data_IF_998321738043
#
_entry.id   IF_998321738043
#
_cell.length_a   1.000
_cell.length_b   1.000
_cell.length_c   1.000
_cell.angle_alpha   90.00
_cell.angle_beta   90.00
_cell.angle_gamma   90.00
#
_symmetry.space_group_name_H-M   'P 1'
#
loop_
_entity.id
_entity.type
_entity.pdbx_description
1 polymer ?
#
# COMPACT_ATOMS: atom_id res chain seq x y z
N UNK A 1 13.53 18.21 25.12
CA UNK A 1 13.94 19.37 23.45
C UNK A 1 13.77 18.23 22.35
N UNK A 2 13.98 16.90 22.85
CA UNK A 2 13.94 15.64 21.57
C UNK A 2 12.73 15.73 20.75
N UNK A 3 11.28 16.18 21.68
CA UNK A 3 9.94 15.35 20.65
C UNK A 3 9.58 16.37 19.66
N UNK A 4 10.56 17.50 19.90
CA UNK A 4 9.71 18.88 18.91
C UNK A 4 10.29 18.71 17.29
N UNK A 5 11.16 17.23 17.09
CA UNK A 5 11.88 17.14 15.66
C UNK A 5 11.04 15.42 15.44
N UNK A 6 10.81 14.83 15.98
CA UNK A 6 9.88 13.46 15.88
C UNK A 6 9.17 13.77 14.49
N UNK A 7 9.69 13.14 13.50
CA UNK A 7 8.25 12.78 12.45
C UNK A 7 7.24 12.39 13.38
N UNK A 8 6.22 12.98 12.65
CA UNK A 8 4.55 12.60 12.90
C UNK A 8 4.00 11.96 12.85
N UNK A 9 4.57 11.43 11.28
CA UNK A 9 3.44 10.85 9.91
C UNK A 9 2.52 9.31 10.21
N UNK A 10 2.90 9.12 11.62
CA UNK A 10 2.47 7.41 11.83
C UNK A 10 1.96 8.03 12.42
N UNK A 11 1.77 9.32 13.63
CA UNK A 11 1.04 9.47 14.72
C UNK A 11 -0.36 9.80 14.08
N UNK A 12 0.02 10.96 12.91
CA UNK A 12 -0.87 11.48 12.47
C UNK A 12 -1.99 10.93 11.56
N UNK A 13 -1.42 9.34 10.73
CA UNK A 13 -2.10 8.62 10.23
C UNK A 13 -2.58 7.84 11.04
N UNK A 14 -2.48 7.14 12.16
CA UNK A 14 -2.97 6.63 13.20
C UNK A 14 -4.35 7.69 13.65
N UNK A 15 -4.23 9.06 13.87
CA UNK A 15 -5.15 9.55 14.32
C UNK A 15 -6.60 10.01 13.06
N UNK A 16 -5.86 10.24 11.85
CA UNK A 16 -6.92 9.84 10.89
C UNK A 16 -7.34 8.82 10.70
N UNK A 17 -7.25 7.80 10.61
CA UNK A 17 -7.43 6.38 10.81
C UNK A 17 -8.91 6.44 11.54
N UNK A 18 -8.64 6.79 13.28
CA UNK A 18 -9.51 6.88 14.20
C UNK A 18 -10.65 7.58 13.68
N UNK A 19 -10.63 9.06 13.01
CA UNK A 19 -11.20 10.08 13.02
C UNK A 19 -12.65 8.92 11.93
N UNK A 20 -12.06 8.44 11.24
CA UNK A 20 -13.02 8.03 10.05
C UNK A 20 -13.37 6.80 10.56
N UNK A 21 -13.25 6.29 11.67
CA UNK A 21 -13.94 5.24 12.23
C UNK A 21 -13.42 4.08 12.15
N UNK A 22 -11.77 3.84 11.40
CA UNK A 22 -11.23 2.57 11.43
C UNK A 22 -10.43 2.60 12.93
N UNK A 23 -10.87 1.57 13.47
CA UNK A 23 -9.95 0.68 15.04
C UNK A 23 -8.38 0.48 14.72
N UNK A 24 -7.81 1.89 14.56
CA UNK A 24 -6.35 1.75 14.89
C UNK A 24 -5.50 1.92 16.03
N UNK A 25 -4.28 1.47 16.00
CA UNK A 25 -3.57 1.83 17.25
C UNK A 25 -2.09 1.56 16.68
N UNK A 26 -0.93 2.18 17.55
CA UNK A 26 0.18 2.14 17.37
C UNK A 26 1.24 0.96 18.41
N UNK A 27 1.39 0.26 17.40
CA UNK A 27 2.23 -1.27 17.74
C UNK A 27 3.56 -0.77 18.62
N UNK A 28 3.83 -1.35 19.15
CA UNK A 28 5.28 -1.15 19.80
C UNK A 28 6.66 -1.46 18.76
N UNK A 29 7.67 -0.64 19.15
CA UNK A 29 8.57 -0.31 18.19
C UNK A 29 9.37 -1.75 18.04
N UNK A 30 10.24 -1.42 17.32
CA UNK A 30 11.21 -2.82 16.72
C UNK A 30 10.42 -3.56 16.49
N UNK A 31 8.68 -3.63 16.01
CA UNK A 31 8.36 -4.86 15.49
C UNK A 31 8.50 -5.09 14.27
N UNK A 32 8.42 -6.89 13.92
CA UNK A 32 9.29 -7.60 12.73
C UNK A 32 8.44 -7.13 11.54
N UNK A 33 7.55 -5.89 11.52
CA UNK A 33 6.88 -6.12 10.55
C UNK A 33 7.53 -4.61 9.93
N UNK A 34 8.23 -3.87 10.83
CA UNK A 34 8.69 -2.32 10.42
C UNK A 34 10.04 -2.94 9.50
N UNK A 35 10.48 -4.12 9.11
CA UNK A 35 11.25 -4.50 8.13
C UNK A 35 10.61 -4.89 6.65
N UNK A 36 9.48 -5.23 6.11
CA UNK A 36 8.74 -5.20 5.29
C UNK A 36 9.02 -3.83 4.54
N UNK A 37 9.31 -4.37 3.24
CA UNK A 37 9.37 -3.22 2.44
C UNK A 37 10.26 -2.41 2.65
N UNK A 38 10.99 -2.55 3.63
CA UNK A 38 12.04 -1.31 3.97
C UNK A 38 13.98 -1.60 3.80
N UNK A 39 13.95 -0.92 2.65
CA UNK A 39 15.16 -1.07 2.13
C UNK A 39 16.75 -0.28 2.86
N UNK A 40 17.47 -1.01 2.69
CA UNK A 40 18.43 0.04 3.43
C UNK A 40 18.87 1.61 3.67
N UNK A 41 18.51 1.91 2.70
CA UNK A 41 18.17 3.69 2.58
C UNK A 41 16.83 4.65 3.34
N UNK A 42 15.87 3.15 3.94
CA UNK A 42 14.66 3.94 4.28
C UNK A 42 14.99 3.33 6.09
N UNK A 43 13.80 4.25 6.77
CA UNK A 43 13.98 3.72 7.68
C UNK A 43 12.21 3.55 8.12
N UNK A 44 11.94 2.74 9.24
CA UNK A 44 10.74 2.68 9.66
C UNK A 44 10.24 3.65 10.38
N UNK A 45 9.23 4.23 10.74
CA UNK A 45 8.44 5.48 12.06
C UNK A 45 7.75 4.13 12.70
N UNK A 46 7.55 3.10 12.35
CA UNK A 46 6.88 2.59 13.14
C UNK A 46 5.14 1.89 11.89
N UNK A 47 5.10 0.55 12.97
CA UNK A 47 4.09 -0.01 12.71
C UNK A 47 2.67 0.30 13.45
N UNK A 48 1.57 1.19 12.62
CA UNK A 48 -0.06 0.94 13.17
C UNK A 48 -0.67 -0.08 13.15
N UNK A 49 -1.26 -1.06 13.99
CA UNK A 49 -2.13 -2.36 13.87
C UNK A 49 -3.93 -1.67 13.92
N UNK A 50 -4.42 -2.35 12.79
CA UNK A 50 -6.00 -2.24 12.52
C UNK A 50 -6.39 -3.64 12.38
N UNK A 51 -7.35 -3.14 13.78
CA UNK A 51 -8.35 -4.49 13.67
C UNK A 51 -9.79 -4.22 13.23
N UNK A 52 -10.52 -5.55 12.76
CA UNK A 52 -11.08 -6.15 11.66
C UNK A 52 -11.37 -5.46 10.58
N UNK A 53 -10.11 -5.40 9.75
CA UNK A 53 -10.20 -5.33 8.71
C UNK A 53 -9.18 -6.14 7.78
N UNK A 54 -9.08 -6.45 6.59
CA UNK A 54 -8.49 -7.61 5.72
C UNK A 54 -7.11 -6.68 5.73
N UNK A 55 -6.59 -5.52 6.46
CA UNK A 55 -5.53 -5.12 6.34
C UNK A 55 -5.63 -5.10 7.84
N UNK A 56 -4.37 -5.69 8.32
CA UNK A 56 -4.54 -5.88 10.16
C UNK A 56 -3.43 -4.80 10.43
N UNK A 57 -2.29 -4.07 9.53
CA UNK A 57 -1.09 -3.49 10.10
C UNK A 57 -0.93 -2.58 8.73
N UNK A 58 -0.14 -1.66 9.12
CA UNK A 58 0.16 -0.68 8.14
C UNK A 58 2.00 0.09 9.03
N UNK A 59 2.84 -0.17 8.02
CA UNK A 59 3.53 0.30 8.19
C UNK A 59 4.36 1.76 7.50
N UNK A 60 5.12 2.34 8.19
CA UNK A 60 5.07 3.90 7.90
C UNK A 60 6.50 3.86 7.69
N UNK A 61 7.28 4.44 6.03
CA UNK A 61 8.78 4.21 5.75
C UNK A 61 9.00 5.19 5.58
N UNK A 62 10.29 6.23 5.64
CA UNK A 62 10.77 7.26 5.42
C UNK A 62 12.31 7.10 4.63
N UNK A 63 12.56 7.57 4.06
CA UNK A 63 14.04 8.43 3.31
C UNK A 63 13.99 9.56 3.69
N UNK A 64 15.06 9.87 4.72
CA UNK A 64 15.42 11.30 5.03
C UNK A 64 16.31 12.24 3.91
N UNK A 65 15.21 13.28 3.93
CA UNK A 65 16.23 14.76 2.61
C UNK A 65 17.85 14.55 2.80
N UNK A 66 18.34 15.16 1.81
CA UNK A 66 19.49 15.46 1.54
C UNK A 66 19.81 16.77 0.78
N UNK A 67 21.20 16.87 0.93
CA UNK A 67 21.21 18.60 0.38
C UNK A 67 20.55 18.98 -0.82
N UNK A 68 20.48 17.97 -2.26
CA UNK A 68 19.03 18.54 -3.07
C UNK A 68 18.07 17.74 -3.69
N UNK A 69 18.15 16.80 -2.31
CA UNK A 69 16.52 15.90 -2.06
C UNK A 69 15.79 16.10 -1.03
N UNK A 70 14.27 15.86 -1.38
CA UNK A 70 13.39 16.01 -0.26
C UNK A 70 13.17 14.88 0.22
N UNK A 71 13.42 14.71 1.63
CA UNK A 71 12.55 13.40 2.63
C UNK A 71 11.20 12.66 1.66
N UNK A 72 10.97 11.42 1.45
CA UNK A 72 9.96 10.51 0.81
C UNK A 72 9.71 10.00 1.63
N UNK A 73 8.27 9.92 1.58
CA UNK A 73 7.75 8.05 2.41
C UNK A 73 6.88 7.40 2.23
N UNK A 74 6.88 6.10 2.44
CA UNK A 74 5.86 5.16 1.74
C UNK A 74 5.02 4.90 2.75
N UNK A 75 3.93 4.34 2.45
CA UNK A 75 2.51 3.93 3.60
C UNK A 75 2.61 2.11 2.63
N UNK A 76 2.97 1.04 3.51
CA UNK A 76 3.02 -0.05 2.98
C UNK A 76 1.87 -0.65 3.67
N UNK A 77 0.79 -1.11 3.48
CA UNK A 77 -0.36 -1.39 3.86
C UNK A 77 -0.13 -3.25 3.60
N UNK A 78 -0.05 -4.30 4.74
CA UNK A 78 -0.39 -5.31 4.56
C UNK A 78 -1.30 -6.10 4.53
N UNK A 79 -1.29 -7.40 3.87
CA UNK A 79 -2.56 -7.74 3.91
C UNK A 79 -2.25 -9.60 3.82
N UNK A 80 -2.55 -9.72 4.60
CA UNK A 80 -1.63 -11.39 5.15
C UNK A 80 -2.87 -12.36 4.12
N UNK A 81 -1.95 -13.56 3.30
CA UNK A 81 -2.47 -14.51 2.71
C UNK A 81 -1.91 -15.56 2.78
N UNK A 82 -2.41 -16.67 3.90
CA UNK A 82 -1.78 -17.46 3.87
C UNK A 82 -1.15 -18.45 2.60
N UNK A 83 -2.28 -18.79 1.48
CA UNK A 83 -2.07 -19.47 0.36
C UNK A 83 -0.88 -19.06 -0.41
N UNK A 84 0.26 -17.90 -0.33
CA UNK A 84 1.09 -16.66 -1.16
C UNK A 84 2.27 -17.64 -1.12
N UNK A 85 2.36 -18.75 -0.22
CA UNK A 85 3.65 -19.37 -0.20
C UNK A 85 3.57 -20.18 -0.93
N UNK A 86 2.62 -21.17 -1.90
CA UNK A 86 2.50 -22.10 -2.52
C UNK A 86 2.90 -21.74 -4.44
N UNK A 87 2.92 -20.26 -4.24
CA UNK A 87 2.83 -19.65 -6.00
C UNK A 87 3.93 -19.47 -5.94
N UNK A 88 5.53 -19.61 -6.50
CA UNK A 88 6.88 -19.80 -6.77
C UNK A 88 6.95 -17.87 -7.57
N UNK A 89 6.00 -18.14 -8.07
CA UNK A 89 5.72 -16.33 -8.94
C UNK A 89 6.19 -15.17 -8.35
N UNK A 90 7.07 -14.02 -8.92
CA UNK A 90 6.86 -12.85 -8.26
C UNK A 90 5.68 -11.96 -9.14
N UNK A 91 4.59 -11.91 -8.34
CA UNK A 91 3.73 -10.88 -8.91
C UNK A 91 4.05 -9.43 -8.26
N UNK A 92 4.19 -8.49 -9.38
CA UNK A 92 4.46 -7.61 -9.08
C UNK A 92 3.55 -6.03 -9.86
N UNK A 93 2.99 -5.29 -9.52
CA UNK A 93 1.77 -4.73 -10.55
C UNK A 93 1.76 -2.71 -9.33
N UNK A 94 1.79 -2.25 -11.12
CA UNK A 94 1.92 -0.73 -10.41
C UNK A 94 1.30 0.10 -10.98
N UNK A 95 1.01 1.44 -11.02
CA UNK A 95 0.00 2.36 -11.37
C UNK A 95 1.17 2.82 -12.24
N UNK A 96 0.63 3.56 -13.81
CA UNK A 96 0.76 4.38 -14.39
C UNK A 96 -0.19 5.65 -14.95
N UNK A 97 0.42 6.36 -14.42
CA UNK A 97 -0.22 7.57 -14.35
C UNK A 97 -0.22 8.66 -15.92
N UNK A 98 -1.24 8.53 -16.79
CA UNK A 98 -1.02 9.51 -17.94
C UNK A 98 -1.71 10.67 -17.75
N UNK A 99 -0.52 11.81 -17.98
CA UNK A 99 -0.39 13.12 -17.90
C UNK A 99 -1.16 14.05 -19.05
N UNK A 100 -2.06 14.75 -19.19
CA UNK A 100 -2.22 15.83 -20.44
C UNK A 100 -0.48 16.23 -20.56
N UNK A 101 -0.58 16.91 -22.32
CA UNK A 101 0.39 17.76 -22.77
C UNK A 101 0.07 18.97 -22.38
N UNK A 102 0.93 19.84 -21.85
CA UNK A 102 2.69 19.49 -21.69
C UNK A 102 2.62 18.54 -20.52
N UNK A 103 3.95 17.79 -20.22
CA UNK A 103 4.62 16.83 -19.49
C UNK A 103 4.10 17.27 -18.06
N UNK A 104 3.94 18.39 -17.40
CA UNK A 104 3.40 19.08 -16.29
C UNK A 104 1.92 19.14 -15.92
N UNK A 105 0.95 18.27 -16.87
CA UNK A 105 -0.58 19.05 -16.73
C UNK A 105 -0.90 17.71 -16.03
N UNK A 106 -2.24 18.46 -15.63
CA UNK A 106 -3.23 17.42 -14.85
C UNK A 106 -3.32 15.82 -15.38
N UNK A 107 -3.20 14.78 -14.42
CA UNK A 107 -3.23 13.09 -14.64
C UNK A 107 -4.79 13.34 -14.95
N UNK A 108 -4.32 12.42 -16.16
CA UNK A 108 -5.77 12.50 -17.23
C UNK A 108 -6.69 10.72 -17.05
N UNK A 109 -5.77 10.09 -16.66
CA UNK A 109 -5.84 8.55 -16.18
C UNK A 109 -4.62 7.92 -15.66
N UNK A 110 -5.18 6.41 -14.69
CA UNK A 110 -4.44 5.99 -14.61
C UNK A 110 -4.51 4.17 -15.04
N UNK A 111 -3.72 3.95 -15.28
CA UNK A 111 -3.48 1.94 -15.74
C UNK A 111 -2.69 1.33 -14.61
N UNK A 112 -2.73 0.19 -14.35
CA UNK A 112 -1.84 -0.42 -13.67
C UNK A 112 -1.06 -1.69 -14.86
N UNK A 113 0.12 -1.80 -15.17
CA UNK A 113 0.88 -2.95 -15.45
C UNK A 113 1.58 -3.16 -14.74
N UNK A 114 2.29 -4.59 -14.87
CA UNK A 114 3.08 -4.90 -14.26
C UNK A 114 3.08 -6.66 -14.47
N UNK A 115 3.25 -7.68 -13.27
CA UNK A 115 3.04 -8.98 -13.78
C UNK A 115 2.20 -9.80 -12.46
N UNK A 116 0.99 -10.00 -13.18
CA UNK A 116 -0.37 -10.73 -12.11
C UNK A 116 -0.21 -12.19 -12.02
N UNK A 117 0.55 -12.94 -12.76
CA UNK A 117 0.73 -14.46 -12.88
C UNK A 117 -0.45 -14.80 -13.50
N UNK A 118 -1.39 -13.75 -13.99
CA UNK A 118 -2.70 -14.70 -14.71
C UNK A 118 -3.84 -14.21 -13.57
N UNK A 119 -3.43 -14.18 -12.62
CA UNK A 119 -4.43 -13.16 -11.32
C UNK A 119 -5.88 -12.83 -12.56
N UNK A 120 -5.48 -12.24 -12.88
CA UNK A 120 -6.40 -10.68 -13.52
C UNK A 120 -6.52 -9.63 -13.32
N UNK A 121 -5.77 -9.54 -12.02
CA UNK A 121 -5.58 -8.23 -11.26
C UNK A 121 -5.63 -6.92 -11.91
N UNK A 122 -4.78 -6.77 -13.03
CA UNK A 122 -4.46 -5.62 -13.67
C UNK A 122 -5.21 -5.43 -14.90
N UNK A 123 -6.64 -6.16 -14.75
CA UNK A 123 -7.46 -5.79 -15.37
C UNK A 123 -8.94 -5.37 -14.96
N UNK A 124 -9.00 -6.01 -13.76
CA UNK A 124 -10.07 -5.76 -12.55
C UNK A 124 -9.61 -4.34 -11.86
N UNK A 125 -8.81 -4.46 -11.15
CA UNK A 125 -8.20 -2.80 -11.30
C UNK A 125 -7.81 -1.37 -11.89
N UNK A 126 -7.82 -1.94 -13.23
CA UNK A 126 -7.87 -0.69 -14.42
C UNK A 126 -9.20 -0.63 -14.37
N UNK A 127 -10.15 -0.87 -14.64
CA UNK A 127 -11.81 -0.90 -14.63
C UNK A 127 -12.25 -0.26 -13.88
N UNK A 128 -11.59 -0.47 -12.47
CA UNK A 128 -12.77 0.04 -11.05
C UNK A 128 -12.47 1.54 -11.06
N UNK A 129 -13.40 2.48 -11.29
CA UNK A 129 -13.49 3.68 -11.12
C UNK A 129 -13.04 4.41 -9.61
N UNK A 130 -13.60 3.81 -8.82
CA UNK A 130 -13.45 4.53 -7.44
C UNK A 130 -11.46 4.41 -7.31
N UNK A 131 -11.11 2.81 -7.74
CA UNK A 131 -9.60 3.12 -7.36
C UNK A 131 -8.74 3.69 -8.33
N UNK A 132 -9.27 4.03 -9.63
CA UNK A 132 -8.52 4.49 -10.47
C UNK A 132 -8.38 6.59 -10.30
N UNK A 133 -10.38 6.61 -9.15
CA UNK A 133 -10.14 8.13 -8.82
C UNK A 133 -9.09 8.34 -7.58
N UNK A 134 -8.79 7.79 -6.72
CA UNK A 134 -7.80 7.09 -5.91
C UNK A 134 -6.45 7.28 -6.06
N UNK A 135 -5.89 6.80 -6.94
CA UNK A 135 -4.54 6.37 -7.31
C UNK A 135 -4.31 7.97 -8.32
N UNK A 136 -5.52 8.46 -8.82
CA UNK A 136 -5.39 9.92 -9.26
C UNK A 136 -5.03 10.57 -8.30
N UNK A 137 -5.53 10.75 -7.27
CA UNK A 137 -5.28 11.66 -5.80
C UNK A 137 -3.96 11.25 -5.13
N UNK A 138 -4.00 10.10 -4.58
CA UNK A 138 -2.83 9.54 -3.72
C UNK A 138 -1.46 9.76 -4.30
N UNK A 139 -1.12 9.04 -5.66
CA UNK A 139 0.15 8.65 -5.58
C UNK A 139 0.12 7.56 -6.34
N UNK A 140 1.57 6.92 -6.72
CA UNK A 140 1.81 5.96 -6.74
C UNK A 140 1.01 4.73 -6.45
N UNK A 141 0.51 3.35 -6.15
CA UNK A 141 0.31 2.65 -5.79
C UNK A 141 1.59 1.33 -6.88
N UNK A 142 1.66 0.66 -5.56
CA UNK A 142 2.21 -0.96 -6.20
C UNK A 142 1.88 -2.07 -5.10
N UNK A 143 1.14 -2.92 -5.70
CA UNK A 143 1.02 -4.46 -5.03
C UNK A 143 2.20 -5.06 -5.54
N UNK A 144 2.68 -5.93 -4.30
CA UNK A 144 3.36 -7.19 -4.59
C UNK A 144 2.86 -8.21 -3.44
N UNK A 145 3.13 -9.41 -4.02
CA UNK A 145 3.48 -10.55 -3.15
C UNK A 145 4.64 -11.04 -2.59
N UNK A 146 4.52 -10.99 -0.80
CA UNK A 146 5.85 -11.20 -0.68
C UNK A 146 5.39 -12.86 0.43
N UNK A 147 6.86 -13.34 0.19
CA UNK A 147 6.84 -14.93 0.71
C UNK A 147 7.91 -15.28 1.81
N UNK A 148 8.24 -13.93 2.27
CA UNK A 148 9.66 -14.03 3.42
C UNK A 148 9.20 -14.22 4.67
N UNK A 149 9.46 -13.11 5.33
CA UNK A 149 9.68 -13.06 6.81
C UNK A 149 7.65 -12.69 6.96
N UNK A 150 7.26 -12.06 6.22
CA UNK A 150 5.61 -11.80 5.99
C UNK A 150 5.33 -12.23 4.72
N UNK A 151 4.37 -13.34 5.18
CA UNK A 151 3.75 -14.03 3.99
C UNK A 151 2.03 -13.43 3.65
N UNK A 152 1.65 -13.12 2.15
CA UNK A 152 0.79 -11.97 2.05
C UNK A 152 0.73 -11.25 1.04
N UNK A 153 0.37 -10.03 1.12
CA UNK A 153 0.34 -9.01 -0.16
C UNK A 153 0.94 -7.88 0.45
N UNK A 154 1.74 -6.93 0.08
CA UNK A 154 1.70 -5.14 0.17
C UNK A 154 1.09 -4.45 -0.64
N UNK A 155 0.47 -3.57 -0.92
CA UNK A 155 0.14 -2.29 -1.02
C UNK A 155 0.72 -1.23 -1.05
N UNK A 156 1.52 -0.63 -1.49
CA UNK A 156 2.87 -0.10 -1.10
C UNK A 156 2.09 1.53 -1.90
N UNK A 157 1.97 2.75 -1.08
CA UNK A 157 1.79 4.12 -1.61
C UNK A 157 2.99 5.25 -1.34
N UNK A 158 3.15 5.79 -2.33
CA UNK A 158 4.79 6.33 -2.29
C UNK A 158 4.56 7.57 -1.51
N UNK A 159 3.78 8.31 -1.11
CA UNK A 159 3.88 9.63 -0.05
C UNK A 159 3.03 9.60 1.40
N UNK A 160 2.91 10.93 1.91
CA UNK A 160 1.89 10.89 3.01
C UNK A 160 0.54 10.10 2.41
N UNK A 161 -0.01 9.96 3.51
CA UNK A 161 -1.88 9.38 3.06
C UNK A 161 -2.43 10.07 4.29
N UNK A 162 -3.19 10.97 3.82
CA UNK A 162 -4.35 10.93 4.74
C UNK A 162 -6.02 10.80 4.16
N UNK A 163 -6.19 9.63 4.64
CA UNK A 163 -7.51 9.00 4.44
C UNK A 163 -8.89 9.71 4.50
N UNK A 164 -9.70 9.63 3.45
CA UNK A 164 -11.06 10.16 3.85
C UNK A 164 -11.79 8.47 3.78
N UNK A 165 -12.85 8.48 4.60
CA UNK A 165 -13.49 6.80 4.66
C UNK A 165 -13.50 6.39 3.06
N UNK A 166 -13.94 7.27 1.86
CA UNK A 166 -14.11 6.33 0.85
C UNK A 166 -12.69 5.80 0.24
N UNK A 167 -11.50 6.60 0.61
CA UNK A 167 -10.11 6.31 0.58
C UNK A 167 -9.83 4.63 1.23
N UNK A 168 -10.19 4.99 2.25
CA UNK A 168 -9.86 3.73 3.59
C UNK A 168 -10.43 2.41 2.87
N UNK A 169 -12.18 2.33 2.14
CA UNK A 169 -12.92 1.56 1.50
C UNK A 169 -12.26 1.34 0.19
N UNK A 170 -12.06 2.11 -0.25
CA UNK A 170 -11.13 1.75 -1.69
C UNK A 170 -9.53 0.59 -1.32
N UNK A 171 -9.13 1.73 -0.40
CA UNK A 171 -8.00 0.56 0.15
C UNK A 171 -8.22 -0.76 0.31
N UNK A 172 -9.12 -1.22 0.87
CA UNK A 172 -9.75 -2.44 1.28
C UNK A 172 -10.58 -3.12 0.39
N UNK A 173 -11.11 -2.03 -0.57
CA UNK A 173 -11.69 -2.69 -1.81
C UNK A 173 -10.47 -3.35 -2.57
N UNK A 174 -9.40 -3.05 -2.84
CA UNK A 174 -8.13 -2.92 -3.01
C UNK A 174 -7.62 -4.67 -2.55
N UNK A 175 -8.01 -4.50 -1.06
CA UNK A 175 -7.16 -6.00 -0.80
C UNK A 175 -8.27 -7.39 -1.22
N UNK A 176 -9.51 -6.81 -0.84
CA UNK A 176 -10.49 -7.85 -1.14
C UNK A 176 -10.25 -8.44 -2.59
N UNK A 177 -9.79 -7.42 -4.05
CA UNK A 177 -9.72 -7.86 -4.98
C UNK A 177 -8.45 -8.99 -5.19
N UNK A 178 -7.43 -8.42 -4.83
CA UNK A 178 -5.94 -9.36 -4.19
C UNK A 178 -6.07 -10.57 -3.64
N UNK A 179 -7.21 -10.59 -2.30
CA UNK A 179 -7.29 -12.06 -1.76
C UNK A 179 -8.57 -12.92 -2.32
N UNK A 180 -9.28 -12.68 -3.56
CA UNK A 180 -10.32 -12.92 -4.35
C UNK A 180 -9.51 -13.47 -5.35
N UNK A 181 -8.66 -12.97 -6.25
CA UNK A 181 -8.36 -12.93 -7.67
C UNK A 181 -7.27 -14.58 -7.50
N UNK A 182 -6.75 -15.01 -6.74
CA UNK A 182 -6.01 -16.71 -5.67
C UNK A 182 -7.20 -17.72 -5.96
N UNK A 183 -8.94 -16.78 -5.92
CA UNK A 183 -10.06 -17.86 -5.90
C UNK A 183 -10.25 -18.58 -7.21
N UNK A 184 -10.03 -17.81 -8.21
CA UNK A 184 -10.22 -18.69 -9.15
C UNK A 184 -9.37 -18.76 -10.35
N UNK A 185 -8.12 -19.22 -10.23
CA UNK A 185 -6.88 -19.97 -10.17
C UNK A 185 -7.43 -21.18 -9.85
N UNK A 186 -7.55 -21.29 -8.72
CA UNK A 186 -8.09 -23.05 -8.33
C UNK A 186 -9.42 -23.96 -8.71
N UNK A 187 -10.27 -22.64 -9.05
CA UNK A 187 -11.44 -23.58 -9.67
C UNK A 187 -11.00 -23.65 -10.91
N UNK A 188 -10.19 -22.82 -12.08
CA UNK A 188 -9.65 -23.36 -13.26
C UNK A 188 -9.18 -24.74 -13.23
N UNK A 189 -8.30 -25.00 -12.54
CA UNK A 189 -7.56 -26.24 -11.91
C UNK A 189 -8.24 -27.80 -11.76
N UNK A 190 -9.81 -27.92 -11.30
CA UNK A 190 -10.77 -28.43 -11.15
C UNK A 190 -11.42 -29.05 -12.60
#
# INVERSE_FOLDING_TARGET
MKEKFRDKTRDNLNQDLNFIGVKAGLAERDHERESVENSWYQRSLGVINVAESSIPWINILKQDGGKNNPPRWWIVFGIPDDRSSEIHQRTEIKTIRKKSFPLFGKIKDVTWKGEDDGLGLINELSVDLEIKTLAKRVGNLEIKRQTGAFQGWTLVLDRKFHPSNEDWNTIEKIANYVLSSQRFRDQKKR
#
